data_IF_414892388222
#
_entry.id   IF_414892388222
#
_cell.length_a   1.000
_cell.length_b   1.000
_cell.length_c   1.000
_cell.angle_alpha   90.00
_cell.angle_beta   90.00
_cell.angle_gamma   90.00
#
_symmetry.space_group_name_H-M   'P 1'
#
loop_
_entity.id
_entity.type
_entity.pdbx_description
1 polymer ?
#
# COMPACT_ATOMS: atom_id res chain seq x y z
N UNK A 1 -29.85 -3.42 42.49
CA UNK A 1 -29.15 -1.69 42.48
C UNK A 1 -27.48 -2.20 42.73
N UNK A 2 -26.93 -3.23 43.79
CA UNK A 2 -25.16 -3.19 43.63
C UNK A 2 -24.59 -3.33 42.56
N UNK A 3 -25.22 -4.23 42.20
CA UNK A 3 -24.23 -5.27 40.22
C UNK A 3 -23.99 -4.03 39.63
N UNK A 4 -25.11 -2.83 39.41
CA UNK A 4 -25.06 -2.23 38.42
C UNK A 4 -24.13 -0.63 38.91
N UNK A 5 -23.85 -0.27 39.98
CA UNK A 5 -23.15 0.18 40.86
C UNK A 5 -21.87 -0.36 40.26
N UNK A 6 -21.33 -1.10 41.12
CA UNK A 6 -19.98 -1.92 40.85
C UNK A 6 -19.51 -1.96 39.28
N UNK A 7 -20.58 -2.11 38.39
CA UNK A 7 -19.91 -1.74 37.14
C UNK A 7 -19.35 -0.57 36.77
N UNK A 8 -20.63 0.13 37.17
CA UNK A 8 -20.64 1.60 36.83
C UNK A 8 -18.63 2.47 37.55
N UNK A 9 -18.48 1.84 38.85
CA UNK A 9 -16.92 2.34 39.44
C UNK A 9 -16.51 1.67 38.56
N UNK A 10 -16.02 0.04 37.96
CA UNK A 10 -15.10 -0.04 36.99
C UNK A 10 -14.79 0.74 35.32
N UNK A 11 -16.50 1.19 35.19
CA UNK A 11 -15.64 1.62 33.85
C UNK A 11 -15.75 2.94 33.67
N UNK A 12 -15.11 3.67 35.16
CA UNK A 12 -15.13 5.18 35.67
C UNK A 12 -13.55 5.25 35.60
N UNK A 13 -12.95 4.02 35.73
CA UNK A 13 -11.50 3.98 35.83
C UNK A 13 -10.67 3.81 34.50
N UNK A 14 -9.73 4.58 34.24
CA UNK A 14 -9.34 4.70 32.78
C UNK A 14 -8.01 3.46 32.78
N UNK A 15 -8.64 2.31 31.65
CA UNK A 15 -7.67 1.14 31.98
C UNK A 15 -6.49 1.24 31.25
N UNK A 16 -6.25 2.37 30.47
CA UNK A 16 -4.73 2.91 30.07
C UNK A 16 -4.45 4.18 30.41
N UNK A 17 -4.04 4.62 31.76
CA UNK A 17 -3.68 6.05 32.13
C UNK A 17 -2.05 6.44 31.39
N UNK A 18 -1.35 5.10 31.29
CA UNK A 18 0.01 5.13 30.45
C UNK A 18 0.12 5.65 29.36
N UNK A 19 -1.18 5.82 28.46
CA UNK A 19 -1.10 6.87 27.44
C UNK A 19 -1.14 7.91 27.33
N UNK A 20 -1.68 8.50 28.11
CA UNK A 20 -1.59 10.53 28.71
C UNK A 20 0.37 10.63 28.16
N UNK A 21 1.17 9.65 28.84
CA UNK A 21 2.71 9.64 29.37
C UNK A 21 3.60 9.51 28.20
N UNK A 22 2.64 8.81 27.25
CA UNK A 22 3.33 7.53 26.06
C UNK A 22 2.72 7.34 24.92
N UNK A 23 3.33 8.20 23.63
CA UNK A 23 2.98 7.90 22.45
C UNK A 23 4.28 7.78 22.13
N UNK A 24 4.73 6.70 21.17
CA UNK A 24 5.40 7.05 20.21
C UNK A 24 5.32 7.93 18.83
N UNK A 25 5.94 9.10 19.01
CA UNK A 25 5.60 10.14 18.07
C UNK A 25 5.26 9.22 16.51
N UNK A 26 4.05 9.50 16.19
CA UNK A 26 3.55 9.09 15.18
C UNK A 26 4.46 8.83 13.57
N UNK A 27 4.67 7.92 13.12
CA UNK A 27 6.09 8.05 12.11
C UNK A 27 5.55 8.74 11.12
N UNK A 28 5.28 9.81 10.36
CA UNK A 28 4.71 10.25 9.27
C UNK A 28 5.41 9.86 8.01
N UNK A 29 4.27 8.50 7.58
CA UNK A 29 4.95 8.07 5.92
C UNK A 29 4.85 9.05 4.91
N UNK A 30 6.59 9.73 4.63
CA UNK A 30 6.63 10.56 3.42
C UNK A 30 6.23 9.66 2.26
N UNK A 31 5.36 10.10 1.48
CA UNK A 31 5.09 9.47 0.50
C UNK A 31 6.17 10.01 -0.59
N UNK A 32 6.66 8.38 -0.97
CA UNK A 32 7.49 9.09 -2.61
C UNK A 32 6.24 9.52 -3.57
N UNK A 33 5.47 8.91 -4.17
CA UNK A 33 4.64 9.61 -5.09
C UNK A 33 3.32 9.80 -4.70
N UNK A 34 2.82 11.09 -5.78
CA UNK A 34 1.43 12.05 -5.37
C UNK A 34 0.59 11.05 -6.76
N UNK A 35 -0.36 10.70 -6.52
CA UNK A 35 -1.45 10.56 -7.43
C UNK A 35 -3.14 11.61 -7.25
N UNK A 36 -3.01 11.98 -8.04
CA UNK A 36 -4.45 12.88 -7.85
C UNK A 36 -5.33 12.82 -9.25
N UNK A 37 -6.35 13.74 -9.34
CA UNK A 37 -7.17 13.31 -10.40
C UNK A 37 -6.49 15.10 -11.16
N UNK A 38 -6.38 15.12 -12.24
CA UNK A 38 -6.06 16.27 -13.00
C UNK A 38 -7.63 16.94 -13.70
N UNK A 39 -7.20 18.32 -13.57
CA UNK A 39 -8.56 19.02 -14.13
C UNK A 39 -9.61 18.51 -15.77
N UNK A 40 -8.78 17.79 -16.25
CA UNK A 40 -9.84 16.89 -17.27
C UNK A 40 -10.34 15.27 -17.19
N UNK A 41 -10.50 15.34 -15.58
CA UNK A 41 -10.70 13.79 -14.91
C UNK A 41 -9.62 13.35 -15.11
N UNK A 42 -8.44 12.96 -15.86
CA UNK A 42 -7.79 11.96 -15.92
C UNK A 42 -6.55 11.80 -14.46
N UNK A 43 -5.96 10.66 -14.21
CA UNK A 43 -5.32 10.37 -13.06
C UNK A 43 -4.13 10.86 -13.66
N UNK A 44 -3.72 12.11 -12.83
CA UNK A 44 -1.92 12.35 -12.93
C UNK A 44 -1.40 11.83 -11.55
N UNK A 45 -0.52 10.92 -12.24
CA UNK A 45 1.39 10.89 -11.02
C UNK A 45 2.40 11.77 -11.13
N UNK A 46 2.84 12.37 -10.03
CA UNK A 46 3.77 12.83 -9.68
C UNK A 46 4.96 12.28 -8.61
N UNK A 47 6.29 12.59 -8.89
CA UNK A 47 7.21 12.27 -7.73
C UNK A 47 6.56 12.97 -6.97
N UNK A 48 7.21 13.03 -5.72
CA UNK A 48 7.72 13.62 -4.32
C UNK A 48 8.87 14.10 -4.71
N UNK A 49 9.29 15.22 -5.25
CA UNK A 49 10.72 15.89 -5.62
C UNK A 49 11.66 16.34 -4.27
N UNK A 50 10.76 16.55 -3.24
CA UNK A 50 11.10 16.61 -1.33
C UNK A 50 12.02 15.83 -1.04
N UNK A 51 11.81 14.43 -1.26
CA UNK A 51 12.58 13.28 -0.89
C UNK A 51 13.78 12.77 -1.61
N UNK A 52 14.07 13.30 -2.95
CA UNK A 52 14.75 13.00 -3.89
C UNK A 52 15.90 13.79 -3.64
N UNK A 53 17.14 12.72 -3.52
CA UNK A 53 18.36 13.18 -3.36
C UNK A 53 18.92 14.24 -4.59
N UNK A 54 19.45 15.89 -3.90
CA UNK A 54 19.49 16.29 -4.99
C UNK A 54 21.27 16.16 -5.03
N UNK A 55 21.77 16.10 -5.93
CA UNK A 55 22.91 15.73 -6.28
C UNK A 55 23.55 16.95 -6.78
N UNK A 56 24.12 17.73 -6.88
CA UNK A 56 24.53 18.91 -7.42
C UNK A 56 26.40 18.44 -8.11
N UNK A 57 27.09 18.35 -8.91
CA UNK A 57 28.50 18.57 -9.37
C UNK A 57 28.98 19.39 -9.21
N UNK A 58 30.08 19.56 -8.40
CA UNK A 58 30.72 21.20 -8.03
C UNK A 58 31.72 21.22 -9.15
N UNK A 59 31.43 21.78 -10.48
CA UNK A 59 32.53 22.16 -12.05
C UNK A 59 33.66 23.07 -11.82
N UNK A 60 33.15 23.59 -10.93
CA UNK A 60 34.31 24.71 -10.69
C UNK A 60 35.46 24.30 -9.83
N UNK A 61 35.11 23.87 -8.84
CA UNK A 61 36.26 22.42 -8.42
C UNK A 61 37.23 21.43 -9.10
N UNK A 62 36.40 20.71 -9.69
CA UNK A 62 36.59 19.98 -10.40
C UNK A 62 37.80 20.64 -11.84
N UNK A 63 37.29 21.98 -12.33
CA UNK A 63 38.21 22.63 -13.09
C UNK A 63 39.09 23.35 -12.53
N UNK A 64 39.35 23.54 -10.92
CA UNK A 64 40.57 23.92 -10.76
C UNK A 64 41.57 22.98 -10.85
N UNK A 65 41.06 21.58 -10.06
CA UNK A 65 42.00 20.49 -9.93
C UNK A 65 42.59 19.67 -11.03
N UNK A 66 41.57 20.11 -12.49
CA UNK A 66 42.23 19.74 -13.78
C UNK A 66 43.29 20.60 -13.96
N UNK A 67 43.15 21.54 -13.77
CA UNK A 67 44.29 23.05 -13.90
C UNK A 67 45.54 22.59 -13.35
N UNK A 68 45.49 22.48 -12.38
CA UNK A 68 46.66 22.12 -10.94
C UNK A 68 47.15 20.56 -11.50
N UNK A 69 46.53 19.62 -11.94
CA UNK A 69 46.65 18.19 -12.54
C UNK A 69 47.91 18.15 -13.17
N UNK A 70 49.26 17.98 -12.98
CA UNK A 70 50.54 17.92 -14.22
C UNK A 70 50.65 16.15 -14.30
N UNK A 71 50.43 15.69 -13.25
CA UNK A 71 50.84 13.96 -13.83
C UNK A 71 50.14 12.70 -14.69
N UNK A 72 49.90 12.24 -15.08
CA UNK A 72 49.22 11.76 -16.10
C UNK A 72 48.01 10.64 -15.27
N UNK A 73 48.69 10.27 -13.92
CA UNK A 73 48.22 9.67 -13.07
C UNK A 73 46.62 10.69 -11.95
N UNK A 74 47.19 11.66 -11.68
CA UNK A 74 45.99 12.95 -11.14
C UNK A 74 45.11 12.66 -12.10
N UNK A 75 44.92 13.23 -13.98
CA UNK A 75 44.30 13.53 -14.62
C UNK A 75 43.36 12.20 -14.76
N UNK A 76 44.23 10.89 -14.78
CA UNK A 76 42.75 9.67 -14.94
C UNK A 76 42.26 9.59 -13.57
N UNK A 77 42.60 9.95 -12.48
CA UNK A 77 41.65 10.18 -11.32
C UNK A 77 40.77 10.94 -11.55
N UNK A 78 41.42 12.85 -11.71
CA UNK A 78 40.27 13.17 -11.63
C UNK A 78 38.68 12.85 -13.09
N UNK A 79 39.50 12.01 -13.95
CA UNK A 79 38.42 12.01 -15.29
C UNK A 79 37.77 10.58 -14.12
N UNK A 80 37.79 9.83 -13.15
CA UNK A 80 37.29 8.85 -13.10
C UNK A 80 36.31 9.20 -11.84
N UNK A 81 36.61 10.46 -11.32
CA UNK A 81 35.82 10.78 -10.48
C UNK A 81 34.75 11.76 -10.34
N UNK A 82 34.69 12.22 -11.87
CA UNK A 82 33.86 12.88 -12.99
C UNK A 82 33.12 12.21 -13.78
N UNK A 83 33.51 10.98 -14.36
CA UNK A 83 32.73 9.60 -14.63
C UNK A 83 31.73 9.13 -13.48
N UNK A 84 32.17 9.04 -12.62
CA UNK A 84 31.39 7.81 -11.05
C UNK A 84 30.20 9.22 -10.71
N UNK A 85 30.35 10.28 -10.46
CA UNK A 85 30.09 11.49 -10.56
C UNK A 85 28.21 11.41 -11.29
N UNK A 86 29.61 11.83 -12.60
CA UNK A 86 27.94 11.59 -14.08
C UNK A 86 27.12 10.31 -13.83
N UNK A 87 27.71 9.17 -13.95
CA UNK A 87 26.78 7.92 -13.46
C UNK A 87 26.09 7.55 -12.51
N UNK A 88 26.23 8.65 -11.60
CA UNK A 88 25.54 8.19 -10.62
C UNK A 88 24.37 9.18 -10.53
N UNK A 89 24.55 10.43 -10.88
CA UNK A 89 23.57 11.55 -11.79
C UNK A 89 22.31 10.78 -12.44
N UNK A 90 23.14 9.96 -13.30
CA UNK A 90 21.85 9.60 -14.23
C UNK A 90 21.46 8.25 -13.53
N UNK A 91 22.19 7.37 -12.44
CA UNK A 91 21.44 6.22 -12.29
C UNK A 91 20.29 6.67 -11.27
N UNK A 92 20.31 7.88 -10.69
CA UNK A 92 19.46 8.50 -9.73
C UNK A 92 18.44 9.35 -10.88
N UNK A 93 18.00 9.60 -11.85
CA UNK A 93 17.19 10.13 -12.77
C UNK A 93 16.82 9.12 -13.32
N UNK A 94 17.67 8.28 -13.62
CA UNK A 94 16.91 6.69 -14.37
C UNK A 94 16.22 6.21 -13.29
N UNK A 95 15.83 5.92 -11.97
CA UNK A 95 15.64 5.15 -11.11
C UNK A 95 14.20 6.23 -10.81
N UNK A 96 14.17 7.36 -11.02
CA UNK A 96 13.02 8.26 -10.56
C UNK A 96 12.36 7.95 -11.65
N UNK A 97 12.72 7.96 -13.04
CA UNK A 97 11.65 7.48 -13.74
C UNK A 97 11.02 6.76 -14.31
N UNK A 98 12.13 5.40 -13.83
CA UNK A 98 11.69 3.90 -13.49
C UNK A 98 9.79 3.56 -12.72
N UNK A 99 10.32 4.56 -11.09
CA UNK A 99 9.23 4.77 -10.57
C UNK A 99 8.15 5.41 -11.14
N UNK A 100 8.62 6.53 -11.85
CA UNK A 100 7.02 7.36 -11.95
C UNK A 100 6.50 6.14 -13.16
N UNK A 101 7.22 5.95 -13.76
CA UNK A 101 6.85 4.88 -15.32
C UNK A 101 5.91 3.76 -14.42
N UNK A 102 6.37 2.95 -13.29
CA UNK A 102 5.96 1.78 -13.25
C UNK A 102 4.59 2.58 -12.33
N UNK A 103 4.61 3.38 -11.48
CA UNK A 103 3.38 3.54 -10.91
C UNK A 103 2.24 4.47 -11.63
N UNK A 104 2.56 5.11 -12.70
CA UNK A 104 1.44 5.09 -13.65
C UNK A 104 1.43 4.36 -14.50
N UNK A 105 1.98 3.41 -15.01
CA UNK A 105 1.05 2.12 -15.56
C UNK A 105 0.68 1.23 -14.35
N UNK A 106 0.41 1.31 -13.15
CA UNK A 106 -0.26 0.54 -11.97
C UNK A 106 -1.23 1.98 -12.19
N UNK A 107 -1.69 2.63 -11.61
CA UNK A 107 -2.81 3.77 -11.42
C UNK A 107 -3.16 3.47 -13.08
N UNK A 108 -3.46 3.05 -13.77
CA UNK A 108 -3.95 3.37 -15.06
C UNK A 108 -4.67 1.70 -15.18
N UNK A 109 -4.00 0.66 -14.67
CA UNK A 109 -4.73 -0.48 -15.03
C UNK A 109 -5.70 -0.68 -13.09
N UNK A 110 -5.66 0.27 -12.33
CA UNK A 110 -6.08 0.27 -11.61
C UNK A 110 -6.80 1.35 -11.11
N UNK A 111 -7.39 1.83 -12.19
CA UNK A 111 -8.26 3.14 -12.44
C UNK A 111 -9.67 2.97 -11.45
N UNK A 112 -10.22 2.05 -11.46
CA UNK A 112 -11.36 1.81 -10.86
C UNK A 112 -11.30 1.49 -9.10
N UNK A 113 -9.85 1.17 -8.69
CA UNK A 113 -10.07 1.34 -7.58
C UNK A 113 -9.97 2.67 -6.85
N UNK A 114 -8.93 3.48 -7.69
CA UNK A 114 -8.44 4.87 -7.59
C UNK A 114 -10.13 5.72 -7.22
N UNK A 115 -11.10 5.41 -8.36
CA UNK A 115 -12.40 6.27 -7.99
C UNK A 115 -13.17 5.59 -7.23
N UNK A 116 -13.37 4.01 -6.97
CA UNK A 116 -14.47 3.20 -6.54
C UNK A 116 -14.08 2.73 -5.07
N UNK A 117 -12.61 2.55 -4.80
CA UNK A 117 -12.27 2.27 -3.81
C UNK A 117 -11.28 0.67 -3.37
N UNK A 118 -11.28 0.41 -2.35
CA UNK A 118 -11.04 -1.32 -1.81
C UNK A 118 -11.45 -2.22 -2.91
N UNK A 119 -12.76 -2.15 -3.03
CA UNK A 119 -13.53 -3.19 -3.35
C UNK A 119 -13.76 -3.26 -5.16
N UNK A 120 -12.89 -2.64 -5.85
CA UNK A 120 -12.92 -2.67 -7.20
C UNK A 120 -11.32 -2.78 -7.31
N UNK A 121 -10.51 -3.33 -6.43
CA UNK A 121 -9.27 -3.72 -6.78
C UNK A 121 -8.66 -4.71 -7.60
N UNK A 122 -8.47 -4.81 -8.61
CA UNK A 122 -7.86 -5.98 -9.85
C UNK A 122 -7.14 -6.38 -9.40
N UNK A 123 -7.14 -8.41 -9.38
CA UNK A 123 -5.71 -8.59 -9.88
C UNK A 123 -4.57 -8.15 -10.54
N UNK A 124 -3.36 -8.13 -10.07
CA UNK A 124 -2.45 -7.52 -10.92
C UNK A 124 -1.13 -8.43 -10.76
N UNK A 125 -0.32 -8.81 -11.30
CA UNK A 125 0.90 -9.37 -11.24
C UNK A 125 1.92 -8.30 -11.63
N UNK A 126 3.28 -8.08 -11.19
CA UNK A 126 4.10 -7.68 -11.36
C UNK A 126 4.73 -8.04 -12.94
N UNK A 127 4.48 -9.33 -13.38
CA UNK A 127 4.88 -9.65 -14.78
C UNK A 127 4.01 -8.64 -15.62
N UNK A 128 2.82 -8.26 -15.61
CA UNK A 128 2.00 -7.85 -16.17
C UNK A 128 2.44 -6.35 -16.24
N UNK A 129 2.50 -5.50 -15.53
CA UNK A 129 3.52 -3.96 -15.27
C UNK A 129 4.67 -3.82 -15.91
N UNK A 130 5.52 -5.36 -16.12
CA UNK A 130 6.69 -5.13 -16.02
C UNK A 130 6.97 -5.66 -17.84
N UNK A 131 6.07 -6.76 -18.29
CA UNK A 131 5.57 -6.22 -20.59
C UNK A 131 5.05 -5.28 -20.64
N UNK A 132 4.06 -4.22 -19.70
CA UNK A 132 3.62 -2.93 -20.14
C UNK A 132 5.11 -1.84 -20.52
N UNK A 133 5.89 -2.05 -19.55
CA UNK A 133 6.96 -0.97 -19.45
C UNK A 133 8.44 -1.30 -19.84
N UNK A 134 8.23 -2.51 -20.88
CA UNK A 134 9.42 -3.37 -21.29
C UNK A 134 10.61 -3.65 -20.69
N UNK A 135 10.11 -3.73 -18.65
CA UNK A 135 11.41 -3.89 -17.89
C UNK A 135 11.09 -5.72 -17.23
N UNK A 136 12.45 -5.80 -16.78
CA UNK A 136 12.32 -7.41 -16.40
C UNK A 136 11.65 -7.31 -14.92
N UNK A 137 10.85 -8.28 -14.57
CA UNK A 137 10.17 -8.19 -13.23
C UNK A 137 10.33 -8.15 -11.86
N UNK A 138 12.13 -8.82 -11.54
CA UNK A 138 12.98 -8.24 -10.37
C UNK A 138 12.75 -6.56 -10.63
N UNK A 139 13.41 -5.95 -11.44
CA UNK A 139 13.22 -4.83 -11.46
C UNK A 139 12.09 -3.83 -10.96
N UNK A 140 10.58 -4.72 -11.63
CA UNK A 140 9.42 -3.51 -10.89
C UNK A 140 9.29 -4.32 -9.19
N UNK A 141 9.66 -5.29 -8.99
CA UNK A 141 9.49 -5.63 -7.69
C UNK A 141 10.83 -4.92 -6.82
N UNK A 142 11.95 -4.52 -7.00
CA UNK A 142 12.84 -3.83 -5.95
C UNK A 142 12.56 -2.80 -6.48
N UNK A 143 12.04 -1.51 -7.52
CA UNK A 143 11.66 -0.57 -7.72
C UNK A 143 10.65 -0.05 -6.57
N UNK A 144 9.39 -0.99 -6.31
CA UNK A 144 8.16 -1.00 -5.69
C UNK A 144 8.10 -1.38 -4.15
N UNK A 145 9.28 -1.95 -3.52
CA UNK A 145 9.97 -2.33 -2.08
C UNK A 145 9.82 -0.95 -1.71
N UNK A 146 8.88 -0.74 -0.06
CA UNK A 146 9.18 0.45 0.66
C UNK A 146 9.03 1.51 -0.24
N UNK A 147 8.04 2.07 -1.09
CA UNK A 147 7.84 3.23 -1.67
C UNK A 147 6.41 3.44 -1.14
N UNK A 148 6.03 4.32 -1.07
CA UNK A 148 4.51 5.20 -0.83
C UNK A 148 3.66 5.52 -1.63
N UNK A 149 3.14 5.94 -1.83
CA UNK A 149 1.78 6.47 -3.07
C UNK A 149 1.00 6.89 -1.79
N UNK A 150 0.55 8.82 -2.48
CA UNK A 150 -0.48 8.70 -1.40
C UNK A 150 -1.11 9.59 -2.04
N UNK A 151 -2.68 8.76 -2.20
CA UNK A 151 -3.53 9.04 -3.20
C UNK A 151 -4.87 9.73 -2.26
N UNK A 152 -6.49 10.13 -3.05
CA UNK A 152 -6.90 10.69 -2.23
C UNK A 152 -7.99 10.14 -1.06
N UNK A 153 -7.50 8.50 -1.13
CA UNK A 153 -8.27 7.78 -0.27
C UNK A 153 -6.87 7.42 1.34
N UNK A 154 -5.76 7.97 0.58
CA UNK A 154 -4.96 7.84 1.84
C UNK A 154 -3.45 7.25 1.33
N UNK A 155 -2.97 6.83 2.36
CA UNK A 155 -1.15 6.54 1.75
C UNK A 155 -1.25 4.99 1.60
N UNK A 156 -1.23 4.19 0.53
CA UNK A 156 -0.39 3.19 0.12
C UNK A 156 0.60 2.66 -0.15
N UNK A 157 1.51 1.44 0.30
CA UNK A 157 2.29 0.36 -0.37
C UNK A 157 1.80 0.52 -2.25
N UNK A 158 2.93 1.29 -2.81
CA UNK A 158 2.90 -0.05 -4.07
C UNK A 158 3.07 -1.60 -4.45
N UNK A 159 3.54 -1.99 -3.35
CA UNK A 159 3.08 -3.56 -3.33
C UNK A 159 1.66 -3.96 -2.89
N UNK A 160 1.15 -2.86 -2.02
CA UNK A 160 -0.47 -3.27 -1.76
C UNK A 160 -1.32 -3.80 -2.91
N UNK A 161 -0.81 -3.07 -4.09
CA UNK A 161 -1.53 -3.00 -4.92
C UNK A 161 -1.17 -4.51 -6.24
N UNK A 162 -0.19 -5.34 -5.76
CA UNK A 162 -0.05 -6.39 -6.09
C UNK A 162 -0.51 -7.59 -5.98
N UNK A 163 -1.64 -7.51 -6.25
CA UNK A 163 -2.69 -9.12 -5.58
C UNK A 163 -2.83 -10.42 -6.39
N UNK A 164 -2.76 -11.54 -5.69
CA UNK A 164 -3.34 -12.96 -6.27
C UNK A 164 -4.36 -12.36 -6.52
N UNK A 165 -5.05 -12.94 -8.09
CA UNK A 165 -6.50 -13.33 -8.55
C UNK A 165 -6.50 -14.80 -7.35
N UNK A 166 -8.12 -14.35 -6.55
CA UNK A 166 -8.58 -15.30 -6.49
C UNK A 166 -9.37 -16.04 -7.63
N UNK A 167 -9.28 -17.42 -8.36
CA UNK A 167 -10.28 -18.30 -9.05
C UNK A 167 -11.78 -17.67 -9.03
N UNK A 168 -12.10 -17.18 -9.65
CA UNK A 168 -13.30 -16.99 -10.07
C UNK A 168 -14.18 -17.52 -11.20
N UNK A 169 -15.13 -18.35 -10.94
CA UNK A 169 -16.10 -18.78 -12.01
C UNK A 169 -15.82 -18.14 -13.64
N UNK A 170 -16.10 -19.22 -14.67
CA UNK A 170 -15.37 -19.01 -15.75
C UNK A 170 -16.26 -17.97 -16.39
N UNK A 171 -16.25 -16.46 -16.71
CA UNK A 171 -16.69 -15.48 -17.09
C UNK A 171 -17.20 -14.49 -16.00
N UNK A 172 -16.38 -14.52 -14.94
CA UNK A 172 -16.87 -13.43 -14.04
C UNK A 172 -15.48 -12.43 -13.56
N UNK A 173 -15.61 -11.42 -13.15
CA UNK A 173 -14.19 -10.53 -12.86
C UNK A 173 -13.50 -11.25 -11.62
N UNK A 174 -11.77 -11.54 -12.20
CA UNK A 174 -11.26 -11.88 -11.19
C UNK A 174 -11.04 -11.19 -9.85
N UNK A 175 -11.61 -11.47 -8.77
CA UNK A 175 -11.38 -10.52 -7.34
C UNK A 175 -10.11 -10.86 -6.72
N UNK A 176 -9.75 -9.85 -6.38
CA UNK A 176 -8.35 -9.97 -5.58
C UNK A 176 -8.72 -10.09 -4.28
N UNK A 177 -7.56 -10.95 -3.31
CA UNK A 177 -7.76 -11.05 -1.70
C UNK A 177 -8.40 -10.48 -1.22
N UNK A 178 -7.73 -8.99 -1.30
CA UNK A 178 -7.96 -7.73 -0.38
C UNK A 178 -9.54 -7.10 -0.44
N UNK A 179 -9.83 -7.01 -1.87
CA UNK A 179 -11.22 -7.07 -2.31
C UNK A 179 -12.52 -7.47 -0.94
N UNK A 180 -11.69 -9.01 -1.53
CA UNK A 180 -13.14 -10.38 -0.65
C UNK A 180 -12.52 -9.69 0.94
N UNK A 181 -11.67 -9.86 1.68
CA UNK A 181 -11.49 -9.29 2.54
C UNK A 181 -12.23 -7.89 3.63
N UNK A 182 -12.06 -7.29 2.40
CA UNK A 182 -12.69 -6.46 3.02
C UNK A 182 -14.33 -5.62 2.89
N UNK A 183 -14.69 -6.55 1.98
CA UNK A 183 -16.57 -7.55 1.45
C UNK A 183 -16.93 -8.12 3.15
N UNK A 184 -15.93 -8.74 3.26
CA UNK A 184 -16.09 -9.96 4.51
C UNK A 184 -16.48 -9.01 5.63
N UNK A 185 -15.37 -7.96 5.99
CA UNK A 185 -15.25 -6.83 7.21
C UNK A 185 -16.62 -5.89 7.29
N UNK A 186 -16.75 -5.60 5.72
CA UNK A 186 -17.96 -4.82 6.07
C UNK A 186 -19.51 -5.84 6.16
N UNK A 187 -19.24 -7.00 5.84
CA UNK A 187 -20.56 -7.78 6.01
C UNK A 187 -20.84 -7.95 7.76
N UNK A 188 -19.44 -8.59 8.31
CA UNK A 188 -19.50 -8.69 9.96
C UNK A 188 -19.53 -7.39 10.43
N UNK A 189 -19.32 -5.51 9.88
CA UNK A 189 -19.73 -4.49 10.76
C UNK A 189 -21.12 -4.48 10.42
N UNK A 190 -21.68 -4.83 9.53
CA UNK A 190 -22.87 -4.58 9.21
C UNK A 190 -24.18 -5.36 9.94
N UNK A 191 -23.50 -6.35 10.64
CA UNK A 191 -24.22 -7.73 11.10
C UNK A 191 -25.36 -6.79 12.62
N UNK A 192 -26.51 -7.68 13.08
CA UNK A 192 -27.21 -6.82 14.23
C UNK A 192 -27.41 -7.81 15.58
N UNK A 193 -27.43 -7.92 16.38
CA UNK A 193 -27.04 -8.49 17.68
C UNK A 193 -28.27 -9.96 17.36
N UNK A 194 -28.93 -10.08 16.44
CA UNK A 194 -29.97 -10.88 16.25
C UNK A 194 -29.69 -11.59 14.95
N UNK A 195 -28.80 -10.68 13.75
CA UNK A 195 -28.46 -11.54 12.94
C UNK A 195 -26.98 -11.48 12.13
N UNK A 196 -26.55 -12.67 13.24
CA UNK A 196 -24.82 -12.42 13.13
C UNK A 196 -24.41 -13.34 12.41
N UNK A 197 -23.78 -13.56 11.08
CA UNK A 197 -22.98 -14.32 10.07
C UNK A 197 -22.14 -15.30 10.80
N UNK A 198 -22.83 -16.58 10.07
CA UNK A 198 -21.11 -17.93 10.43
C UNK A 198 -20.61 -17.43 8.98
N UNK A 199 -19.31 -17.92 9.55
CA UNK A 199 -18.86 -18.16 8.42
C UNK A 199 -19.52 -18.86 6.99
N UNK A 200 -20.11 -19.97 7.20
CA UNK A 200 -21.04 -20.83 6.26
C UNK A 200 -21.99 -19.84 5.44
N UNK A 201 -22.38 -18.74 6.31
CA UNK A 201 -23.60 -17.89 5.76
C UNK A 201 -22.81 -16.68 4.50
N UNK A 202 -21.51 -16.14 5.44
CA UNK A 202 -20.78 -15.66 4.82
C UNK A 202 -20.23 -15.90 3.10
N UNK A 203 -20.20 -17.01 3.08
CA UNK A 203 -19.77 -17.78 1.78
C UNK A 203 -20.70 -18.05 1.07
N UNK A 204 -21.78 -18.00 1.63
CA UNK A 204 -23.30 -18.14 0.56
C UNK A 204 -23.31 -16.47 0.02
N UNK A 205 -23.62 -15.79 0.96
CA UNK A 205 -23.76 -14.26 0.30
C UNK A 205 -22.57 -13.70 -0.93
N UNK A 206 -21.20 -14.34 -0.43
CA UNK A 206 -20.49 -14.26 -1.46
C UNK A 206 -20.83 -14.90 -2.85
N UNK A 207 -20.83 -16.37 -2.48
CA UNK A 207 -21.08 -16.81 -3.73
C UNK A 207 -22.34 -16.23 -4.54
N UNK A 208 -23.33 -15.84 -3.83
CA UNK A 208 -24.56 -14.73 -4.88
C UNK A 208 -23.61 -13.63 -5.61
N UNK A 209 -22.94 -13.10 -5.08
CA UNK A 209 -21.91 -12.32 -5.60
C UNK A 209 -20.73 -12.50 -6.25
N UNK A 210 -20.85 -14.20 -7.28
CA UNK A 210 -19.70 -14.73 -7.53
C UNK A 210 -18.60 -14.90 -7.27
N UNK A 211 -18.18 -14.44 -6.03
CA UNK A 211 -16.94 -14.84 -5.43
C UNK A 211 -16.87 -15.92 -4.91
N UNK A 212 -16.34 -17.41 -5.62
CA UNK A 212 -16.43 -18.92 -4.95
C UNK A 212 -14.97 -18.48 -4.26
N UNK A 213 -15.51 -19.34 -2.85
CA UNK A 213 -14.42 -18.99 -1.73
C UNK A 213 -14.83 -19.88 -0.88
N UNK A 214 -13.70 -20.98 -0.37
CA UNK A 214 -14.17 -22.22 0.43
C UNK A 214 -14.07 -21.64 1.97
N UNK A 215 -15.19 -22.05 2.93
CA UNK A 215 -15.34 -21.89 4.31
C UNK A 215 -13.90 -21.59 4.90
N UNK A 216 -13.08 -22.78 5.01
CA UNK A 216 -11.44 -22.34 5.58
C UNK A 216 -10.87 -21.21 5.14
N UNK A 217 -11.06 -20.36 4.31
CA UNK A 217 -10.27 -19.67 3.53
C UNK A 217 -10.83 -18.07 3.89
N UNK A 218 -12.52 -18.04 4.61
CA UNK A 218 -13.15 -17.02 4.95
C UNK A 218 -12.69 -16.82 6.39
N UNK A 219 -12.71 -18.13 7.23
CA UNK A 219 -12.20 -18.29 8.38
C UNK A 219 -10.58 -17.45 8.77
N UNK A 220 -9.45 -17.71 7.64
CA UNK A 220 -8.05 -17.50 7.59
C UNK A 220 -8.52 -16.04 7.18
N UNK A 221 -8.98 -15.34 6.37
CA UNK A 221 -9.00 -13.99 6.39
C UNK A 221 -9.54 -13.51 7.72
N UNK A 222 -10.70 -13.64 8.04
CA UNK A 222 -11.39 -13.31 9.13
C UNK A 222 -10.20 -13.03 10.43
N UNK A 223 -9.49 -14.46 10.75
CA UNK A 223 -8.35 -14.58 11.79
C UNK A 223 -7.08 -13.50 11.62
N UNK A 224 -6.82 -13.25 10.19
CA UNK A 224 -5.85 -12.15 9.47
C UNK A 224 -6.08 -11.15 9.84
N UNK A 225 -7.57 -10.70 9.91
CA UNK A 225 -8.06 -9.34 10.38
C UNK A 225 -8.34 -9.19 11.70
N UNK A 226 -8.15 -10.13 12.83
CA UNK A 226 -8.07 -10.01 14.16
C UNK A 226 -9.73 -10.04 14.28
N UNK A 227 -10.82 -10.56 13.57
CA UNK A 227 -12.23 -10.78 13.87
C UNK A 227 -12.55 -12.16 14.86
N UNK A 228 -13.47 -11.75 15.95
CA UNK A 228 -13.36 -13.11 16.89
C UNK A 228 -14.44 -14.09 15.93
N UNK A 229 -14.69 -15.34 16.52
CA UNK A 229 -15.18 -16.19 16.03
C UNK A 229 -17.15 -15.44 15.80
N UNK A 230 -17.80 -16.18 14.95
CA UNK A 230 -19.53 -15.86 14.94
C UNK A 230 -20.32 -16.20 16.48
N UNK A 231 -19.91 -16.98 16.98
CA UNK A 231 -19.87 -17.49 18.36
C UNK A 231 -19.81 -16.49 19.43
N UNK A 232 -18.04 -15.98 19.54
CA UNK A 232 -17.54 -15.02 20.09
C UNK A 232 -18.23 -13.43 20.23
N UNK A 233 -18.49 -13.11 18.86
CA UNK A 233 -19.52 -11.84 18.31
C UNK A 233 -20.99 -11.73 18.89
N UNK A 234 -21.28 -12.96 18.67
CA UNK A 234 -22.74 -13.08 19.52
C UNK A 234 -22.87 -13.03 20.78
N UNK A 235 -21.49 -12.78 21.20
CA UNK A 235 -21.64 -13.36 23.35
C UNK A 235 -21.17 -11.61 23.16
N UNK A 236 -20.60 -11.32 22.30
CA UNK A 236 -20.29 -9.66 22.42
C UNK A 236 -21.02 -8.60 22.26
N UNK A 237 -21.90 -8.87 21.10
CA UNK A 237 -22.71 -8.20 20.76
C UNK A 237 -24.00 -8.11 21.82
N UNK A 238 -24.84 -9.05 22.44
CA UNK A 238 -25.56 -9.79 23.58
C UNK A 238 -24.99 -8.97 24.72
N UNK A 239 -24.12 -8.16 24.69
CA UNK A 239 -23.88 -8.08 26.38
C UNK A 239 -23.32 -5.96 26.36
N UNK A 240 -23.79 -6.01 25.01
CA UNK A 240 -23.13 -4.57 24.63
C UNK A 240 -24.29 -3.67 24.13
N UNK A 241 -25.97 -4.75 23.84
CA UNK A 241 -27.25 -4.43 24.07
C UNK A 241 -27.65 -4.07 24.81
#
# INVERSE_FOLDING_TARGET
>A
EDLLDMIAEIQSLNPKPGLAFGGTPAQTLVPDIFVRKGPSGAWQVELNTSVLPRVLLNQRYHAELAGRATDKADKVFLSECLNAANWLIKALDQRARTILRVAAELVRQQEAFFEHGVRYLKPLNLKHIAEAIAMHESTVSRVTSNKYMATPRGIFELKYFFTTAIGSSVGAESHSSEAVRDRIRHLIEAETPDDILSDDRIVEILAAEQIEIARRTVAKYREGMRIPSSVQRRRMKRVAS
#
